data_IF_467755663874
#
_entry.id   IF_467755663874
#
_cell.length_a   1.000
_cell.length_b   1.000
_cell.length_c   1.000
_cell.angle_alpha   90.00
_cell.angle_beta   90.00
_cell.angle_gamma   90.00
#
_symmetry.space_group_name_H-M   'P 1'
#
loop_
_entity.id
_entity.type
_entity.pdbx_description
1 polymer ?
#
# COMPACT_ATOMS: atom_id res chain seq x y z
N UNK A 1 22.78 -12.97 -11.96
CA UNK A 1 21.56 -12.60 -11.17
C UNK A 1 21.27 -11.51 -11.59
N UNK A 2 20.72 -10.90 -12.31
CA UNK A 2 20.20 -9.11 -12.62
C UNK A 2 19.66 -8.85 -10.78
N UNK A 3 20.45 -8.12 -10.34
CA UNK A 3 20.20 -7.09 -8.97
C UNK A 3 18.37 -6.72 -9.17
N UNK A 4 17.58 -7.16 -9.02
CA UNK A 4 15.94 -6.87 -9.31
C UNK A 4 15.00 -6.78 -8.10
N UNK A 5 16.02 -6.90 -6.81
CA UNK A 5 15.64 -6.92 -5.29
C UNK A 5 15.17 -5.70 -5.14
N UNK A 6 15.29 -4.75 -5.56
CA UNK A 6 14.65 -3.07 -5.19
C UNK A 6 13.54 -2.77 -5.75
N UNK A 7 13.02 -3.75 -7.03
CA UNK A 7 11.84 -3.12 -8.08
C UNK A 7 10.76 -2.96 -7.25
N UNK A 8 10.18 -3.89 -6.39
CA UNK A 8 9.01 -4.59 -5.94
C UNK A 8 8.80 -2.98 -4.87
N UNK A 9 10.18 -2.63 -3.87
CA UNK A 9 9.93 -1.39 -3.29
C UNK A 9 9.89 -0.20 -3.42
N UNK A 10 10.54 -0.09 -4.73
CA UNK A 10 10.68 1.16 -5.68
C UNK A 10 9.08 1.58 -6.09
N UNK A 11 8.61 0.69 -6.47
CA UNK A 11 7.36 0.54 -7.69
C UNK A 11 6.22 0.78 -6.40
N UNK A 12 6.21 0.15 -5.11
CA UNK A 12 5.17 0.02 -3.91
C UNK A 12 5.54 1.74 -3.33
N UNK A 13 6.74 2.14 -3.35
CA UNK A 13 6.90 3.99 -2.69
C UNK A 13 6.44 4.46 -3.81
N UNK A 14 6.77 4.63 -5.12
CA UNK A 14 6.26 5.21 -6.03
C UNK A 14 4.59 5.23 -6.07
N UNK A 15 4.21 4.16 -6.23
CA UNK A 15 2.71 3.82 -6.27
C UNK A 15 1.93 4.98 -4.88
N UNK A 16 2.24 4.37 -3.70
CA UNK A 16 2.08 4.98 -2.70
C UNK A 16 2.02 6.79 -2.61
N UNK A 17 3.16 7.18 -3.02
CA UNK A 17 3.14 8.69 -3.23
C UNK A 17 2.11 9.35 -4.03
N UNK A 18 1.82 8.48 -5.12
CA UNK A 18 0.54 8.50 -6.30
C UNK A 18 -0.66 8.72 -5.76
N UNK A 19 -0.42 7.48 -5.09
CA UNK A 19 -2.02 7.30 -4.12
C UNK A 19 -2.22 8.58 -3.26
N UNK A 20 -1.30 8.63 -2.26
CA UNK A 20 -1.52 9.52 -1.72
C UNK A 20 -2.25 11.02 -1.92
N UNK A 21 -1.34 11.35 -3.58
CA UNK A 21 -1.56 12.98 -4.17
C UNK A 21 -3.20 12.74 -4.49
N UNK A 22 -3.44 11.43 -5.32
CA UNK A 22 -4.67 11.10 -5.48
C UNK A 22 -5.69 11.26 -4.52
N UNK A 23 -5.49 10.71 -3.11
CA UNK A 23 -6.42 10.92 -2.06
C UNK A 23 -6.91 12.15 -1.80
N UNK A 24 -5.69 12.94 -1.30
CA UNK A 24 -5.63 14.22 -1.15
C UNK A 24 -6.13 15.15 -1.77
N UNK A 25 -6.58 14.68 -3.23
CA UNK A 25 -6.55 16.25 -3.62
C UNK A 25 -8.12 16.19 -4.71
N UNK A 26 -8.56 14.84 -4.90
CA UNK A 26 -9.09 13.83 -6.07
C UNK A 26 -10.27 13.82 -4.83
N UNK A 27 -9.95 12.53 -3.95
CA UNK A 27 -10.48 11.27 -3.51
C UNK A 27 -11.41 12.70 -2.07
N UNK A 28 -10.39 13.30 -1.55
CA UNK A 28 -11.20 13.75 -0.81
C UNK A 28 -12.66 15.03 -0.73
N UNK A 29 -12.51 15.17 -2.01
CA UNK A 29 -13.27 16.06 -1.87
C UNK A 29 -14.64 15.42 -3.07
N UNK A 30 -15.11 14.20 -3.09
CA UNK A 30 -15.86 13.39 -3.77
C UNK A 30 -16.06 12.50 -2.79
N UNK A 31 -15.27 12.28 -1.58
CA UNK A 31 -16.22 11.87 0.07
C UNK A 31 -16.63 12.88 0.42
N UNK A 32 -16.53 14.39 1.02
CA UNK A 32 -17.28 14.98 1.10
C UNK A 32 -18.94 15.21 0.54
N UNK A 33 -19.77 14.70 1.96
CA UNK A 33 -21.34 15.44 1.57
C UNK A 33 -21.31 16.75 2.48
N UNK A 34 -22.12 17.18 1.91
CA UNK A 34 -23.11 18.44 3.07
C UNK A 34 -24.63 18.04 3.39
N UNK A 35 -24.10 17.62 4.94
CA UNK A 35 -25.55 17.18 5.47
C UNK A 35 -27.03 17.98 4.99
N UNK A 36 -28.16 17.79 5.56
CA UNK A 36 -29.15 18.83 5.84
C UNK A 36 -29.03 19.70 6.71
N UNK A 37 -28.42 19.37 7.91
CA UNK A 37 -28.01 20.53 8.83
C UNK A 37 -26.84 21.69 8.34
N UNK A 38 -26.51 21.32 7.02
CA UNK A 38 -25.44 22.31 6.72
C UNK A 38 -24.03 22.08 7.37
N UNK A 39 -23.64 21.16 7.65
CA UNK A 39 -22.47 20.86 8.21
C UNK A 39 -21.78 19.75 7.21
N UNK A 40 -20.60 19.52 7.21
CA UNK A 40 -19.58 18.98 6.35
C UNK A 40 -19.47 17.17 6.91
N UNK A 41 -19.51 16.56 6.52
CA UNK A 41 -19.23 14.94 6.93
C UNK A 41 -18.71 14.24 5.32
N UNK A 42 -18.02 12.91 5.85
CA UNK A 42 -17.12 12.12 4.76
C UNK A 42 -18.21 11.24 4.71
N UNK A 43 -18.83 10.93 3.68
CA UNK A 43 -19.16 9.58 3.23
C UNK A 43 -18.24 8.73 3.25
N UNK A 44 -18.61 7.69 4.17
CA UNK A 44 -17.49 6.70 4.74
C UNK A 44 -17.10 5.40 3.54
N UNK A 45 -18.24 4.97 2.91
CA UNK A 45 -18.86 4.23 2.37
C UNK A 45 -18.46 4.73 0.44
N UNK A 46 -18.27 5.73 0.16
CA UNK A 46 -17.58 6.34 -1.03
C UNK A 46 -15.74 6.42 -0.95
N UNK A 47 -15.30 6.58 0.41
CA UNK A 47 -14.43 6.40 0.60
C UNK A 47 -13.53 4.98 0.42
N UNK A 48 -14.07 4.30 1.26
CA UNK A 48 -13.80 3.09 0.91
C UNK A 48 -13.73 2.27 -0.59
N UNK A 49 -14.79 1.98 -1.45
CA UNK A 49 -15.23 2.05 -2.18
C UNK A 49 -13.76 3.12 -3.20
N UNK A 50 -13.44 4.11 -3.19
CA UNK A 50 -12.48 4.29 -4.43
C UNK A 50 -10.97 4.04 -3.70
N UNK A 51 -10.97 3.80 -2.43
CA UNK A 51 -9.42 3.64 -2.11
C UNK A 51 -9.00 2.30 -2.49
N UNK A 52 -10.65 1.24 -2.47
CA UNK A 52 -10.39 -0.15 -3.11
C UNK A 52 -10.52 -0.46 -4.18
N UNK A 53 -10.65 0.61 -5.21
CA UNK A 53 -10.30 0.69 -6.85
C UNK A 53 -8.91 1.13 -7.04
N UNK A 54 -8.25 1.83 -6.33
CA UNK A 54 -7.37 2.35 -6.47
C UNK A 54 -6.32 1.58 -5.70
N UNK A 55 -6.38 0.51 -5.20
CA UNK A 55 -5.65 -0.28 -4.46
C UNK A 55 -5.20 -1.72 -5.78
N UNK A 56 -6.66 -1.65 -5.60
CA UNK A 56 -7.04 -2.65 -7.20
C UNK A 56 -6.14 -2.12 -8.57
N UNK A 57 -6.10 -0.87 -9.23
CA UNK A 57 -5.37 -0.28 -9.85
C UNK A 57 -3.83 -0.46 -9.71
N UNK A 58 -3.44 -0.28 -8.88
CA UNK A 58 -2.04 -0.47 -8.20
C UNK A 58 -1.60 -1.78 -8.63
N UNK A 59 -2.33 -2.48 -7.80
CA UNK A 59 -2.08 -3.75 -7.99
C UNK A 59 -1.81 -4.62 -9.73
N UNK A 60 -2.89 -3.88 -10.00
CA UNK A 60 -3.26 -4.60 -11.64
C UNK A 60 -1.71 -3.78 -12.85
N UNK A 61 -1.54 -2.35 -12.52
CA UNK A 61 -0.58 -1.74 -12.86
C UNK A 61 0.92 -2.71 -12.92
N UNK A 62 0.94 -3.04 -11.64
CA UNK A 62 2.15 -3.47 -10.88
C UNK A 62 2.22 -4.77 -11.53
N UNK A 63 1.49 -5.51 -11.17
CA UNK A 63 1.20 -7.22 -11.89
C UNK A 63 1.61 -7.29 -13.49
N UNK A 64 0.90 -6.49 -13.90
CA UNK A 64 0.50 -7.31 -15.29
C UNK A 64 1.66 -6.19 -16.15
N UNK A 65 2.15 -4.80 -16.10
CA UNK A 65 3.17 -3.90 -16.45
C UNK A 65 4.56 -4.12 -16.43
N UNK A 66 5.00 -3.99 -14.78
CA UNK A 66 5.79 -3.91 -14.02
C UNK A 66 6.83 -5.28 -13.60
N UNK A 67 5.79 -6.15 -13.61
CA UNK A 67 6.24 -7.87 -12.45
C UNK A 67 6.15 -8.72 -13.98
N UNK A 68 5.53 -8.72 -14.86
CA UNK A 68 5.22 -9.77 -15.24
C UNK A 68 6.21 -10.38 -16.39
N UNK A 69 7.54 -9.39 -16.43
CA UNK A 69 8.92 -9.89 -16.40
C UNK A 69 9.78 -10.65 -15.75
N UNK A 70 9.08 -10.89 -14.66
CA UNK A 70 9.97 -11.04 -13.46
C UNK A 70 9.70 -12.82 -12.75
N UNK A 71 10.30 -13.45 -12.55
CA UNK A 71 10.19 -15.11 -12.16
C UNK A 71 9.74 -14.81 -10.47
N UNK A 72 8.61 -15.67 -10.55
CA UNK A 72 7.81 -15.50 -8.51
C UNK A 72 9.27 -15.53 -7.87
N UNK A 73 10.17 -15.78 -8.08
CA UNK A 73 11.33 -15.98 -6.48
C UNK A 73 11.63 -14.75 -7.27
N UNK A 74 12.04 -13.93 -7.90
CA UNK A 74 12.70 -12.63 -7.77
C UNK A 74 11.78 -11.79 -7.11
N UNK A 75 10.34 -11.87 -7.54
CA UNK A 75 9.33 -10.89 -6.92
C UNK A 75 9.52 -11.10 -5.25
N UNK A 76 9.28 -12.16 -4.86
CA UNK A 76 8.97 -12.80 -3.64
C UNK A 76 10.35 -12.78 -2.67
N UNK A 77 11.58 -12.23 -3.48
CA UNK A 77 13.05 -11.99 -2.66
C UNK A 77 12.53 -10.20 -2.44
N UNK A 78 11.99 -10.14 -3.38
CA UNK A 78 11.94 -8.39 -3.51
C UNK A 78 11.09 -7.78 -2.74
N UNK A 79 9.56 -8.51 -2.97
CA UNK A 79 8.84 -8.23 -1.24
C UNK A 79 9.29 -8.27 0.06
N UNK A 80 9.85 -9.35 0.16
CA UNK A 80 10.36 -9.64 1.43
C UNK A 80 11.75 -8.69 1.74
N UNK A 81 12.20 -7.40 1.21
CA UNK A 81 13.11 -6.48 1.37
C UNK A 81 11.92 -5.32 1.58
N UNK A 82 10.66 -5.19 0.57
CA UNK A 82 9.40 -3.95 1.05
C UNK A 82 9.39 -4.22 2.60
N UNK A 83 8.63 -5.59 3.37
CA UNK A 83 8.74 -6.44 4.45
C UNK A 83 9.49 -5.99 5.65
N UNK A 84 10.33 -6.14 5.42
CA UNK A 84 11.52 -5.59 6.27
C UNK A 84 11.39 -3.99 5.82
N UNK A 85 11.59 -3.31 5.34
CA UNK A 85 11.43 -1.76 5.49
C UNK A 85 10.56 -1.34 6.26
N UNK A 86 9.63 -2.06 5.84
CA UNK A 86 7.88 -1.93 6.84
C UNK A 86 7.88 -1.88 8.09
N UNK A 87 8.73 -3.02 8.54
CA UNK A 87 8.78 -3.10 10.09
C UNK A 87 9.65 -2.54 10.07
N UNK A 88 11.16 -2.52 10.01
CA UNK A 88 12.09 -1.49 10.66
C UNK A 88 11.51 0.18 10.70
N UNK A 89 11.20 0.59 9.79
CA UNK A 89 10.31 2.04 9.67
C UNK A 89 8.98 2.64 10.33
N UNK A 90 8.29 1.29 10.00
CA UNK A 90 7.30 1.37 11.04
C UNK A 90 7.72 1.29 12.64
N UNK A 91 7.97 0.56 13.10
CA UNK A 91 8.62 0.66 14.24
C UNK A 91 9.40 1.81 14.91
N UNK A 92 10.49 2.24 14.19
CA UNK A 92 11.03 3.48 14.17
C UNK A 92 10.15 4.62 14.09
N UNK A 93 9.03 4.86 13.27
CA UNK A 93 8.14 5.82 13.25
C UNK A 93 6.89 5.69 14.61
N UNK A 94 6.87 4.68 14.90
CA UNK A 94 6.21 4.56 16.39
C UNK A 94 6.66 5.04 17.37
N UNK A 95 8.30 5.04 17.48
CA UNK A 95 9.09 5.26 18.72
C UNK A 95 9.20 6.38 18.69
N UNK A 96 9.38 7.18 17.37
CA UNK A 96 9.86 8.18 17.46
C UNK A 96 8.82 9.53 16.79
N UNK A 97 7.84 9.15 17.16
CA UNK A 97 6.57 10.15 16.32
C UNK A 97 6.30 11.36 16.98
N UNK A 98 6.99 10.96 18.07
CA UNK A 98 6.80 12.80 18.91
C UNK A 98 7.86 13.33 18.86
N UNK A 99 9.11 12.81 18.32
CA UNK A 99 10.78 13.46 18.47
C UNK A 99 10.11 14.20 17.12
N UNK A 100 10.12 13.68 15.82
CA UNK A 100 10.58 13.25 14.36
C UNK A 100 9.29 13.72 14.02
N UNK A 101 7.81 14.31 13.99
CA UNK A 101 6.62 14.16 13.35
C UNK A 101 6.61 14.31 11.73
N UNK A 102 7.93 15.00 11.12
CA UNK A 102 7.88 15.48 9.61
C UNK A 102 8.08 13.95 9.28
N UNK A 103 9.06 13.18 9.97
CA UNK A 103 9.65 12.10 8.94
C UNK A 103 8.55 10.55 9.41
N UNK A 104 7.86 10.64 10.17
CA UNK A 104 6.21 10.23 10.43
C UNK A 104 5.62 10.11 9.13
N UNK A 105 5.27 11.64 8.83
CA UNK A 105 4.14 11.73 7.84
C UNK A 105 4.98 11.40 6.49
N UNK A 106 6.20 11.76 6.02
CA UNK A 106 7.16 11.06 5.16
C UNK A 106 7.08 9.94 4.66
N UNK A 107 7.07 8.79 5.91
CA UNK A 107 6.57 7.56 5.55
C UNK A 107 5.21 7.17 5.92
N UNK A 108 4.81 7.69 6.44
CA UNK A 108 3.15 7.13 5.49
C UNK A 108 2.68 7.58 4.46
N UNK A 109 3.37 8.75 3.50
CA UNK A 109 3.10 8.83 2.42
C UNK A 109 3.59 7.72 1.95
N UNK A 110 4.73 7.07 1.91
CA UNK A 110 5.37 6.39 1.22
C UNK A 110 4.69 4.98 1.58
N UNK A 111 3.99 4.51 2.64
CA UNK A 111 3.17 3.33 2.72
C UNK A 111 1.83 3.13 2.35
N UNK A 112 1.17 4.41 1.67
CA UNK A 112 -0.28 4.70 1.57
C UNK A 112 -1.18 3.45 1.12
N UNK A 113 -0.22 2.86 0.00
CA UNK A 113 -0.97 1.91 -1.02
C UNK A 113 -1.71 0.88 0.07
N UNK A 114 -0.43 0.42 0.56
CA UNK A 114 -1.11 -0.53 2.13
C UNK A 114 -1.60 -0.25 3.24
N UNK A 115 -1.99 0.87 3.43
CA UNK A 115 -2.73 1.71 4.31
C UNK A 115 -4.25 1.64 4.33
N UNK A 116 -4.91 1.25 3.05
CA UNK A 116 -5.86 1.10 2.50
C UNK A 116 -6.15 -0.35 3.21
N UNK A 117 -5.22 -1.06 2.59
CA UNK A 117 -5.99 -2.72 3.08
C UNK A 117 -5.63 -2.46 5.22
N UNK A 118 -5.44 -2.15 5.72
CA UNK A 118 -5.02 -1.95 7.30
C UNK A 118 -7.00 -1.07 7.67
N UNK A 119 -7.29 -0.14 6.38
CA UNK A 119 -8.59 0.61 6.83
C UNK A 119 -9.70 -0.12 6.66
N UNK A 120 -9.90 -1.19 5.22
CA UNK A 120 -10.85 -2.38 5.02
C UNK A 120 -10.90 -2.80 5.97
N UNK A 121 -9.89 -3.57 6.63
CA UNK A 121 -9.85 -4.65 7.41
C UNK A 121 -10.29 -4.05 8.77
N UNK A 122 -9.97 -2.84 9.60
CA UNK A 122 -10.51 -2.25 10.21
C UNK A 122 -11.72 -2.08 10.31
N UNK A 123 -12.38 -1.96 9.20
CA UNK A 123 -13.60 -1.47 8.91
C UNK A 123 -15.00 -2.95 9.03
N UNK A 124 -13.82 -3.80 8.83
CA UNK A 124 -14.37 -5.44 9.36
C UNK A 124 -14.07 -5.73 10.38
N UNK A 125 -14.26 -5.03 11.52
CA UNK A 125 -14.48 -5.30 13.18
C UNK A 125 -12.52 -5.95 13.74
N UNK A 126 -11.41 -6.06 12.56
CA UNK A 126 -10.55 -6.36 13.04
C UNK A 126 -9.48 -5.30 13.78
N UNK A 127 -9.25 -6.09 14.98
CA UNK A 127 -8.22 -5.23 15.77
C UNK A 127 -7.58 -4.67 15.03
N UNK A 128 -7.23 -3.38 15.49
CA UNK A 128 -6.20 -2.41 14.98
C UNK A 128 -4.63 -2.75 14.92
N UNK A 129 -4.23 -3.69 15.45
CA UNK A 129 -3.06 -3.85 15.55
C UNK A 129 -2.98 -5.67 14.77
N UNK A 130 -3.72 -6.08 14.36
CA UNK A 130 -3.38 -7.31 13.76
C UNK A 130 -3.86 -6.60 12.09
N UNK A 131 -4.83 -5.48 11.89
CA UNK A 131 -4.96 -5.48 10.75
C UNK A 131 -4.20 -4.43 10.27
N UNK A 132 -2.96 -3.30 10.80
CA UNK A 132 -1.77 -3.08 10.70
C UNK A 132 -0.49 -4.40 9.78
N UNK A 133 -0.77 -4.84 10.95
CA UNK A 133 0.55 -6.18 10.75
C UNK A 133 -0.41 -7.02 9.30
N UNK A 134 -1.59 -7.04 8.74
CA UNK A 134 -1.60 -7.72 8.03
C UNK A 134 -1.39 -7.07 6.49
N UNK A 135 -1.36 -5.75 6.40
CA UNK A 135 -1.10 -4.57 5.62
C UNK A 135 0.14 -4.46 5.42
N UNK A 136 0.90 -4.30 6.77
CA UNK A 136 2.61 -4.62 6.05
C UNK A 136 2.76 -5.63 5.80
N UNK A 137 2.51 -6.74 5.96
CA UNK A 137 3.07 -7.85 5.49
C UNK A 137 2.76 -8.90 4.45
N UNK A 138 1.14 -8.97 3.92
CA UNK A 138 0.88 -9.42 3.13
C UNK A 138 0.91 -8.55 1.96
N UNK A 139 0.22 -7.49 2.02
CA UNK A 139 0.11 -7.00 0.16
C UNK A 139 1.52 -6.94 -0.74
N UNK A 140 2.44 -6.38 -0.23
CA UNK A 140 3.72 -7.17 -1.38
C UNK A 140 3.98 -8.13 -1.93
N UNK A 141 2.97 -9.48 -1.54
CA UNK A 141 3.30 -10.81 -1.87
C UNK A 141 2.35 -10.84 -2.95
N UNK A 142 1.49 -10.33 -2.67
CA UNK A 142 -0.07 -10.19 -4.21
C UNK A 142 0.84 -10.32 -5.57
N UNK A 143 1.62 -9.33 -5.77
CA UNK A 143 2.77 -9.69 -7.17
C UNK A 143 3.38 -10.70 -7.48
N UNK A 144 3.50 -11.80 -6.15
CA UNK A 144 4.41 -12.84 -6.80
C UNK A 144 2.98 -13.91 -7.86
N UNK A 145 1.68 -13.74 -7.79
CA UNK A 145 1.04 -14.39 -8.47
C UNK A 145 1.08 -14.00 -9.86
N UNK A 146 1.53 -12.72 -10.50
CA UNK A 146 1.62 -11.92 -11.83
C UNK A 146 3.74 -12.44 -12.34
N UNK A 147 3.90 -13.00 -11.41
CA UNK A 147 5.42 -13.48 -11.85
C UNK A 147 5.40 -15.04 -12.62
N UNK A 148 6.30 -15.39 -13.93
CA UNK A 148 6.70 -16.16 -14.64
C UNK A 148 7.18 -17.24 -13.60
N UNK A 149 6.71 -18.48 -14.07
CA UNK A 149 7.02 -19.88 -13.79
C UNK A 149 8.10 -20.01 -14.91
N UNK A 150 9.75 -20.43 -13.95
CA UNK A 150 10.77 -20.73 -14.31
C UNK A 150 10.06 -22.36 -14.99
N UNK A 151 9.49 -22.76 -15.59
CA UNK A 151 9.61 -24.18 -15.81
C UNK A 151 11.07 -24.79 -15.81
N UNK A 152 11.49 -25.33 -15.48
CA UNK A 152 12.93 -25.77 -15.45
C UNK A 152 12.92 -26.85 -16.51
N UNK A 153 12.78 -26.34 -18.13
CA UNK A 153 13.43 -27.43 -18.85
C UNK A 153 14.67 -27.12 -19.30
N UNK A 154 15.29 -27.70 -18.62
CA UNK A 154 17.05 -28.16 -19.08
C UNK A 154 17.56 -29.15 -18.24
#
# INVERSE_FOLDING_TARGET
MKQSWWKVPLYCMAASWICFQLEVRLLGRWAIVTLPDGSISSDNTRWMVMSAALFLAVVCIGGFVFFRRMTRKEIFCSACVLVVLNVVFGLFTYKMQRVFPSFTIFWSELTEWDSIVSQLLFQLDLNEWLSAAIAWLLPPYIFVLFGTRHDVHG
#
